data_IF_233424514345
#
_entry.id   IF_233424514345
#
_cell.length_a   1.000
_cell.length_b   1.000
_cell.length_c   1.000
_cell.angle_alpha   90.00
_cell.angle_beta   90.00
_cell.angle_gamma   90.00
#
_symmetry.space_group_name_H-M   'P 1'
#
loop_
_entity.id
_entity.type
_entity.pdbx_description
1 polymer ?
#
# COMPACT_ATOMS: atom_id res chain seq x y z
N UNK A 1 48.82 72.27 23.77
CA UNK A 1 49.35 71.13 24.69
C UNK A 1 47.65 70.29 24.19
N UNK A 2 48.42 70.04 22.83
CA UNK A 2 46.87 69.29 22.30
C UNK A 2 47.38 67.79 22.32
N UNK A 3 45.91 67.37 22.97
CA UNK A 3 45.84 65.34 22.27
C UNK A 3 44.87 65.16 21.78
N UNK A 4 45.96 64.59 20.82
CA UNK A 4 45.43 63.46 19.64
C UNK A 4 44.86 62.53 19.98
N UNK A 5 43.19 62.21 19.74
CA UNK A 5 42.77 61.30 20.14
C UNK A 5 42.51 60.24 18.56
N UNK A 6 43.41 59.23 18.81
CA UNK A 6 43.43 58.22 17.37
C UNK A 6 41.75 57.40 17.91
N UNK A 7 41.02 57.31 16.39
CA UNK A 7 39.75 56.66 16.56
C UNK A 7 40.29 55.41 15.93
N UNK A 8 40.65 53.83 16.67
CA UNK A 8 40.62 52.72 15.49
C UNK A 8 38.89 52.48 15.46
N UNK A 9 39.04 52.67 14.18
CA UNK A 9 37.60 51.37 13.39
C UNK A 9 37.81 50.37 13.30
N UNK A 10 37.27 49.32 14.72
CA UNK A 10 37.51 47.98 14.01
C UNK A 10 36.46 47.25 12.69
N UNK A 11 36.74 46.91 11.81
CA UNK A 11 36.30 46.75 11.05
C UNK A 11 35.55 44.75 11.04
N UNK A 12 34.41 44.46 11.12
CA UNK A 12 33.82 43.07 11.66
C UNK A 12 33.73 42.66 10.52
N UNK A 13 34.45 41.78 10.12
CA UNK A 13 33.83 41.02 8.61
C UNK A 13 33.65 39.98 8.93
N UNK A 14 31.96 40.21 8.61
CA UNK A 14 30.67 39.33 8.56
C UNK A 14 31.22 38.29 7.88
N UNK A 15 31.67 37.20 7.71
CA UNK A 15 31.82 36.41 6.37
C UNK A 15 30.62 35.23 6.65
N UNK A 16 29.89 35.20 5.57
CA UNK A 16 28.95 34.12 5.69
C UNK A 16 29.02 33.01 5.65
N UNK A 17 28.48 31.81 6.54
CA UNK A 17 28.66 30.78 6.81
C UNK A 17 27.76 30.22 6.21
N UNK A 18 28.32 29.62 5.07
CA UNK A 18 27.26 28.40 3.95
C UNK A 18 27.44 27.78 4.26
N UNK A 19 26.43 27.21 5.00
CA UNK A 19 25.91 25.67 5.59
C UNK A 19 25.83 24.89 3.96
N UNK A 20 27.13 24.33 3.69
CA UNK A 20 26.42 23.46 2.88
C UNK A 20 25.58 22.00 3.31
N UNK A 21 24.83 21.84 2.90
CA UNK A 21 24.05 20.76 3.70
C UNK A 21 24.88 19.32 2.56
N UNK A 22 25.35 18.60 3.61
CA UNK A 22 26.03 17.68 2.94
C UNK A 22 24.98 16.69 2.68
N UNK A 23 24.55 16.52 1.47
CA UNK A 23 24.18 15.52 0.59
C UNK A 23 24.68 13.81 0.58
N UNK A 24 24.46 13.33 2.30
CA UNK A 24 25.20 12.14 2.01
C UNK A 24 24.37 11.26 0.93
N UNK A 25 25.14 10.96 -0.03
CA UNK A 25 24.03 9.66 -0.49
C UNK A 25 24.51 8.25 0.33
N UNK A 26 23.24 7.88 0.49
CA UNK A 26 23.28 6.68 1.40
C UNK A 26 22.90 5.12 0.26
N UNK A 27 24.11 4.81 0.60
CA UNK A 27 23.98 3.32 0.02
C UNK A 27 23.73 2.20 1.21
N UNK A 28 23.59 1.48 0.29
CA UNK A 28 23.49 -0.11 1.09
C UNK A 28 23.33 -1.27 0.28
N UNK A 29 23.75 -2.09 0.60
CA UNK A 29 23.63 -3.38 -0.08
C UNK A 29 22.60 -4.67 0.16
N UNK A 30 21.90 -5.16 -1.41
CA UNK A 30 20.84 -5.78 -1.22
C UNK A 30 21.10 -7.31 -2.06
N UNK A 31 20.70 -8.26 -1.68
CA UNK A 31 21.53 -9.23 -3.06
C UNK A 31 22.83 -9.36 -3.76
N UNK A 32 23.99 -9.49 -2.28
CA UNK A 32 25.01 -8.68 -2.62
C UNK A 32 25.28 -7.67 -3.64
N UNK A 33 24.39 -6.93 -3.83
CA UNK A 33 24.60 -5.58 -5.02
C UNK A 33 24.67 -3.93 -4.14
N UNK A 34 25.51 -3.22 -4.46
CA UNK A 34 25.10 -1.88 -4.17
C UNK A 34 24.12 -0.72 -4.01
N UNK A 35 23.44 -0.75 -3.33
CA UNK A 35 22.20 0.65 -3.79
C UNK A 35 22.66 1.80 -3.60
N UNK A 36 22.69 2.79 -4.30
CA UNK A 36 22.90 3.90 -4.17
C UNK A 36 21.41 4.79 -4.12
N UNK A 37 20.94 5.44 -2.72
CA UNK A 37 19.56 5.87 -2.69
C UNK A 37 19.71 7.48 -3.20
N UNK A 38 19.48 7.95 -4.10
CA UNK A 38 19.28 9.23 -4.45
C UNK A 38 18.13 10.25 -4.03
N UNK A 39 17.79 11.55 -3.21
CA UNK A 39 18.34 11.73 -2.15
C UNK A 39 16.99 11.28 -0.94
N UNK A 40 17.87 10.47 -0.08
CA UNK A 40 16.96 10.75 1.44
C UNK A 40 17.11 11.71 2.05
N UNK A 41 16.00 12.79 2.12
CA UNK A 41 16.01 13.54 3.29
C UNK A 41 16.00 13.51 4.52
N UNK A 42 17.34 13.41 5.29
CA UNK A 42 17.72 12.33 6.34
C UNK A 42 17.20 13.43 7.62
N UNK A 43 16.89 13.68 8.94
CA UNK A 43 17.07 14.10 10.10
C UNK A 43 18.66 13.32 9.96
N UNK A 44 19.63 14.53 10.75
CA UNK A 44 20.66 13.92 11.60
C UNK A 44 20.64 12.82 12.48
N UNK A 45 21.35 11.42 11.98
CA UNK A 45 21.83 10.09 13.29
C UNK A 45 20.75 8.97 12.68
N UNK A 46 20.12 9.21 11.49
CA UNK A 46 19.14 8.08 11.20
C UNK A 46 20.53 6.73 9.91
N UNK A 47 20.31 5.50 11.00
CA UNK A 47 21.00 4.45 10.38
C UNK A 47 19.79 4.26 8.58
N UNK A 48 19.80 5.01 7.35
CA UNK A 48 19.10 4.91 6.68
C UNK A 48 19.08 3.38 6.01
N UNK A 49 20.53 2.43 5.73
CA UNK A 49 20.44 1.70 5.06
C UNK A 49 19.91 0.33 6.16
N UNK A 50 19.81 0.65 7.85
CA UNK A 50 19.01 -0.40 8.57
C UNK A 50 17.56 -0.31 8.38
N UNK A 51 17.22 1.22 8.44
CA UNK A 51 15.68 1.60 8.51
C UNK A 51 15.29 1.27 6.61
N UNK A 52 15.72 0.64 5.79
CA UNK A 52 15.61 0.58 4.58
C UNK A 52 15.28 -1.08 4.41
N UNK A 53 16.22 -1.53 5.16
CA UNK A 53 16.51 -2.71 5.39
C UNK A 53 15.11 -3.22 6.32
N UNK A 54 14.79 -2.89 7.39
CA UNK A 54 13.84 -3.26 8.34
C UNK A 54 12.42 -2.71 7.57
N UNK A 55 12.30 -1.79 6.57
CA UNK A 55 10.92 -1.43 5.89
C UNK A 55 10.85 -2.63 4.78
N UNK A 56 12.00 -3.08 3.96
CA UNK A 56 11.73 -3.99 3.06
C UNK A 56 11.43 -5.27 3.72
N UNK A 57 11.38 -5.94 5.20
CA UNK A 57 11.74 -7.19 5.71
C UNK A 57 10.39 -7.07 6.62
N UNK A 58 9.56 -5.40 6.31
CA UNK A 58 8.31 -5.49 7.14
C UNK A 58 7.60 -6.21 6.77
N UNK A 59 6.56 -7.13 7.30
CA UNK A 59 4.97 -8.27 7.30
C UNK A 59 3.89 -7.50 8.16
N UNK A 60 4.13 -6.62 8.59
CA UNK A 60 2.91 -6.32 9.71
C UNK A 60 1.80 -5.55 9.23
N UNK A 61 2.05 -5.27 7.58
CA UNK A 61 0.90 -4.44 7.03
C UNK A 61 -0.13 -5.69 6.38
N UNK A 62 1.05 -6.94 5.79
CA UNK A 62 0.58 -7.67 5.04
C UNK A 62 -0.35 -9.19 6.20
N UNK A 63 0.35 -8.95 7.17
CA UNK A 63 0.09 -9.41 9.07
C UNK A 63 -1.09 -8.92 8.88
N UNK A 64 -2.11 -7.60 9.50
CA UNK A 64 -3.30 -7.41 9.34
C UNK A 64 -4.14 -7.38 8.68
N UNK A 65 -3.82 -7.56 7.60
CA UNK A 65 -5.36 -8.36 6.39
C UNK A 65 -5.28 -9.98 6.72
N UNK A 66 -4.29 -10.72 7.36
CA UNK A 66 -4.25 -12.25 7.34
C UNK A 66 -5.31 -12.47 8.49
N UNK A 67 -4.80 -11.45 9.86
CA UNK A 67 -5.35 -11.54 10.78
C UNK A 67 -6.85 -11.83 10.53
N UNK A 68 -7.78 -10.87 9.44
CA UNK A 68 -8.87 -10.56 9.19
C UNK A 68 -9.71 -12.45 9.02
N UNK A 69 -8.53 -13.33 9.03
CA UNK A 69 -9.26 -15.31 8.69
C UNK A 69 -9.45 -15.44 9.73
N UNK A 70 -9.20 -15.26 11.18
CA UNK A 70 -9.03 -15.68 12.47
C UNK A 70 -9.86 -14.60 13.41
N UNK A 71 -10.39 -13.33 13.14
CA UNK A 71 -10.82 -12.38 14.20
C UNK A 71 -12.96 -12.81 13.59
N UNK A 72 -13.36 -12.48 14.61
CA UNK A 72 -14.24 -12.34 14.44
C UNK A 72 -14.88 -10.72 14.49
N UNK A 73 -15.83 -9.90 13.46
CA UNK A 73 -15.39 -8.78 13.30
C UNK A 73 -17.24 -8.14 12.16
N UNK A 74 -17.75 -6.83 13.15
CA UNK A 74 -18.75 -6.15 12.14
C UNK A 74 -18.33 -5.24 10.74
N UNK A 75 -18.20 -5.54 9.66
CA UNK A 75 -17.90 -4.42 8.47
C UNK A 75 -19.07 -3.40 7.94
N UNK A 76 -18.67 -2.79 7.73
CA UNK A 76 -19.62 -1.81 6.77
C UNK A 76 -18.56 -1.58 5.32
N UNK A 77 -19.68 -1.48 4.50
CA UNK A 77 -19.00 -1.52 2.84
C UNK A 77 -19.86 -0.98 1.95
N UNK A 78 -19.19 -0.42 1.49
CA UNK A 78 -19.43 0.80 0.62
C UNK A 78 -18.65 0.55 -0.92
N UNK A 79 -19.53 0.01 -1.60
CA UNK A 79 -18.69 0.03 -3.51
C UNK A 79 -19.68 0.79 -4.58
N UNK A 80 -19.13 1.36 -5.05
CA UNK A 80 -19.61 2.14 -6.31
C UNK A 80 -19.09 1.69 -7.52
N UNK A 81 -19.69 1.84 -8.52
CA UNK A 81 -19.58 1.34 -9.89
C UNK A 81 -19.74 2.62 -10.88
N UNK A 82 -18.66 3.04 -11.62
CA UNK A 82 -19.11 4.08 -12.26
C UNK A 82 -18.97 3.34 -13.84
N UNK A 83 -20.27 4.55 -14.78
CA UNK A 83 -19.65 4.87 -15.87
C UNK A 83 -18.87 5.53 -16.77
N UNK A 84 -19.22 5.74 -17.83
CA UNK A 84 -18.42 6.60 -18.82
C UNK A 84 -18.13 8.21 -18.80
N UNK A 85 -19.91 8.39 -18.08
CA UNK A 85 -20.08 9.34 -17.84
C UNK A 85 -19.25 9.97 -16.64
N UNK A 86 -18.99 9.79 -15.98
CA UNK A 86 -18.61 9.65 -14.39
C UNK A 86 -19.25 9.58 -13.46
N UNK A 87 -20.79 9.20 -13.52
CA UNK A 87 -22.11 8.74 -12.52
C UNK A 87 -21.56 7.38 -12.13
N UNK A 88 -22.20 7.16 -10.87
CA UNK A 88 -22.80 5.75 -10.23
C UNK A 88 -23.68 5.36 -11.18
N UNK A 89 -23.53 4.20 -11.69
CA UNK A 89 -24.38 3.03 -12.55
C UNK A 89 -24.71 2.34 -11.71
N UNK A 90 -24.08 1.59 -10.46
CA UNK A 90 -24.44 0.60 -9.81
C UNK A 90 -23.57 0.85 -8.04
N UNK A 91 -24.61 0.64 -7.22
CA UNK A 91 -23.81 0.29 -5.81
C UNK A 91 -24.09 -1.23 -4.89
N UNK A 92 -23.35 -1.04 -3.82
CA UNK A 92 -23.65 -1.25 -2.94
C UNK A 92 -23.41 -1.44 -1.74
N UNK A 93 -24.39 -1.17 -1.04
CA UNK A 93 -23.95 -0.97 0.63
C UNK A 93 -24.73 -2.10 1.38
N UNK A 94 -23.48 -2.40 2.52
CA UNK A 94 -24.06 -3.73 3.50
C UNK A 94 -23.33 -2.74 4.80
N UNK A 95 -23.74 -4.14 5.43
CA UNK A 95 -23.26 -4.82 6.95
C UNK A 95 -23.31 -5.86 7.25
N UNK A 96 -22.43 -6.56 7.20
CA UNK A 96 -21.97 -7.99 7.36
C UNK A 96 -20.95 -8.23 8.89
N UNK A 97 -21.18 -9.47 9.37
CA UNK A 97 -20.74 -9.97 10.55
C UNK A 97 -19.73 -11.30 10.05
N UNK A 98 -18.35 -11.10 10.35
CA UNK A 98 -17.70 -12.66 10.14
C UNK A 98 -18.25 -13.45 11.75
N UNK A 99 -18.08 -14.44 11.61
CA UNK A 99 -17.85 -14.98 12.53
C UNK A 99 -16.32 -16.22 12.23
N UNK A 100 -15.61 -16.43 13.16
CA UNK A 100 -15.03 -17.28 12.63
C UNK A 100 -14.72 -18.06 14.46
N UNK A 101 -14.11 -19.36 14.16
CA UNK A 101 -14.20 -20.49 15.14
C UNK A 101 -13.86 -21.44 14.61
N UNK A 102 -12.32 -22.29 15.27
CA UNK A 102 -11.85 -23.33 14.89
C UNK A 102 -11.22 -23.27 13.43
N UNK A 103 -10.84 -22.64 13.25
CA UNK A 103 -9.86 -22.02 11.47
C UNK A 103 -10.86 -22.28 10.42
N UNK A 104 -12.25 -22.14 10.66
CA UNK A 104 -12.96 -21.80 9.77
C UNK A 104 -14.02 -19.86 10.24
N UNK A 105 -14.24 -19.96 9.44
CA UNK A 105 -14.90 -18.65 9.23
C UNK A 105 -16.15 -18.97 8.16
N UNK A 106 -17.30 -17.47 8.73
CA UNK A 106 -18.06 -17.60 7.52
C UNK A 106 -18.41 -16.15 8.14
N UNK A 107 -18.98 -15.10 6.72
CA UNK A 107 -19.55 -14.02 6.50
C UNK A 107 -21.05 -13.81 6.76
N UNK A 108 -22.00 -13.68 7.20
CA UNK A 108 -23.67 -13.14 7.39
C UNK A 108 -23.23 -11.82 6.77
N UNK A 109 -24.66 -11.42 5.64
CA UNK A 109 -25.06 -10.35 5.63
C UNK A 109 -26.15 -9.72 6.26
N UNK A 110 -25.84 -9.21 7.24
CA UNK A 110 -27.03 -8.15 8.27
C UNK A 110 -28.05 -7.84 7.38
N UNK A 111 -27.20 -6.76 6.83
CA UNK A 111 -27.78 -5.68 5.85
C UNK A 111 -27.61 -5.04 4.39
N UNK A 112 -28.18 -4.77 3.36
CA UNK A 112 -27.62 -4.85 1.91
C UNK A 112 -28.33 -4.02 1.30
N UNK A 113 -28.03 -3.16 0.41
CA UNK A 113 -28.90 -2.06 -0.21
C UNK A 113 -27.83 -1.99 -1.60
N UNK A 114 -28.76 -2.30 -2.98
CA UNK A 114 -28.11 -2.22 -3.96
C UNK A 114 -28.80 -1.40 -4.70
N UNK A 115 -28.13 -0.72 -5.63
CA UNK A 115 -28.59 0.01 -6.84
C UNK A 115 -28.25 0.07 -8.13
N UNK A 116 -28.94 0.09 -8.87
CA UNK A 116 -28.05 0.05 -10.60
C UNK A 116 -28.17 -1.37 -10.76
N UNK A 117 -27.62 -2.15 -11.80
CA UNK A 117 -27.36 -3.66 -12.37
C UNK A 117 -25.97 -4.36 -11.47
N UNK A 118 -26.09 -4.21 -10.34
CA UNK A 118 -24.86 -4.29 -9.77
C UNK A 118 -24.56 -6.17 -9.69
N UNK A 119 -25.93 -6.85 -9.33
CA UNK A 119 -25.96 -8.01 -9.44
C UNK A 119 -26.57 -8.14 -11.45
N UNK A 120 -26.53 -9.53 -11.82
CA UNK A 120 -27.10 -10.16 -12.54
C UNK A 120 -27.96 -10.57 -12.10
N UNK A 121 -28.42 -11.22 -13.40
CA UNK A 121 -30.42 -12.45 -12.84
C UNK A 121 -29.76 -13.39 -12.19
N UNK A 122 -28.93 -14.01 -12.36
CA UNK A 122 -28.88 -15.31 -11.76
C UNK A 122 -28.08 -14.77 -10.08
N UNK A 123 -27.91 -13.67 -9.92
CA UNK A 123 -27.16 -13.52 -8.46
C UNK A 123 -25.71 -13.27 -8.43
N UNK A 124 -24.86 -13.47 -9.84
CA UNK A 124 -23.72 -13.38 -9.75
C UNK A 124 -23.00 -11.92 -9.97
N UNK A 125 -22.08 -11.47 -9.78
CA UNK A 125 -21.32 -9.86 -10.02
C UNK A 125 -21.52 -9.46 -11.66
N UNK A 126 -22.16 -8.27 -11.53
CA UNK A 126 -22.15 -8.03 -12.73
C UNK A 126 -20.99 -7.32 -13.31
N UNK A 127 -20.43 -6.70 -12.26
CA UNK A 127 -18.74 -6.07 -12.40
C UNK A 127 -17.56 -7.07 -11.56
N UNK A 128 -16.31 -6.65 -12.31
CA UNK A 128 -15.23 -7.45 -11.89
C UNK A 128 -14.93 -6.84 -10.29
N UNK A 129 -15.18 -5.58 -10.25
CA UNK A 129 -14.26 -4.62 -9.21
C UNK A 129 -15.25 -5.36 -7.89
N UNK A 130 -16.31 -5.09 -8.00
CA UNK A 130 -17.62 -6.25 -6.57
C UNK A 130 -17.12 -7.57 -6.33
N UNK A 131 -17.07 -8.26 -7.66
CA UNK A 131 -16.07 -9.92 -7.63
C UNK A 131 -15.18 -9.57 -6.94
N UNK A 132 -14.49 -9.38 -7.17
CA UNK A 132 -12.98 -8.91 -6.47
C UNK A 132 -12.90 -8.56 -4.55
N UNK A 133 -14.13 -7.64 -4.85
CA UNK A 133 -14.29 -6.90 -3.22
C UNK A 133 -14.76 -8.31 -2.41
N UNK A 134 -15.62 -8.98 -3.16
CA UNK A 134 -15.94 -9.80 -2.22
C UNK A 134 -15.49 -10.81 -2.11
N UNK A 135 -14.79 -11.20 -3.01
CA UNK A 135 -13.44 -12.47 -2.76
C UNK A 135 -12.81 -11.65 -1.57
N UNK A 136 -12.34 -10.79 -1.53
CA UNK A 136 -11.49 -10.25 -0.21
C UNK A 136 -11.99 -10.30 1.02
N UNK A 137 -13.20 -9.84 1.31
CA UNK A 137 -14.25 -9.53 2.55
C UNK A 137 -15.23 -10.28 3.29
N UNK A 138 -15.87 -11.41 2.40
CA UNK A 138 -16.85 -12.07 2.40
C UNK A 138 -16.40 -13.51 2.47
N UNK A 139 -17.09 -14.35 3.01
CA UNK A 139 -17.33 -16.04 2.36
C UNK A 139 -18.52 -16.22 1.99
N UNK A 140 -18.89 -16.98 0.77
CA UNK A 140 -20.05 -17.07 0.15
C UNK A 140 -20.66 -18.20 1.00
N UNK A 141 -19.67 -19.23 1.63
CA UNK A 141 -19.54 -20.36 2.41
C UNK A 141 -18.96 -19.94 3.50
N UNK A 142 -18.96 -21.55 4.52
CA UNK A 142 -18.01 -21.44 5.63
C UNK A 142 -16.71 -22.49 4.80
N UNK A 143 -15.14 -21.31 5.52
CA UNK A 143 -14.42 -21.45 4.85
C UNK A 143 -13.51 -22.05 5.57
N UNK A 144 -12.92 -23.33 5.66
CA UNK A 144 -12.28 -24.08 6.84
C UNK A 144 -10.82 -23.98 6.44
N UNK A 145 -9.52 -23.57 7.52
CA UNK A 145 -7.97 -24.44 7.07
C UNK A 145 -7.46 -23.04 7.00
N UNK A 146 -8.38 -21.27 6.72
CA UNK A 146 -7.43 -20.67 6.76
C UNK A 146 -6.70 -20.18 8.21
N UNK A 147 -5.55 -19.80 7.93
CA UNK A 147 -4.72 -19.38 8.84
C UNK A 147 -4.32 -17.82 8.68
N UNK A 148 -3.83 -17.68 9.95
CA UNK A 148 -3.16 -15.91 9.71
C UNK A 148 -1.37 -16.12 10.12
N UNK A 149 -1.05 -17.38 9.23
CA UNK A 149 0.05 -17.72 9.59
C UNK A 149 0.86 -16.90 8.60
N UNK A 150 1.79 -16.03 7.58
CA UNK A 150 2.41 -15.69 7.12
C UNK A 150 4.02 -16.99 5.97
N UNK A 151 3.01 -17.92 5.45
CA UNK A 151 3.80 -18.79 4.71
C UNK A 151 3.83 -17.85 3.33
N UNK A 152 5.20 -18.51 2.88
CA UNK A 152 5.90 -18.24 1.42
C UNK A 152 4.33 -17.80 0.33
N UNK A 153 4.58 -16.76 -0.24
CA UNK A 153 3.42 -16.28 -1.14
C UNK A 153 3.19 -17.13 -2.37
N UNK A 154 4.38 -18.02 -2.57
CA UNK A 154 4.40 -19.02 -3.77
C UNK A 154 2.81 -20.33 -3.61
N UNK A 155 2.91 -20.18 -2.26
CA UNK A 155 1.86 -21.11 -1.37
C UNK A 155 0.52 -20.63 -2.12
N UNK A 156 0.04 -19.43 -1.78
CA UNK A 156 -1.01 -19.09 -2.22
C UNK A 156 -1.46 -18.71 -3.50
N UNK A 157 -0.67 -18.66 -3.97
CA UNK A 157 -1.02 -19.35 -5.98
C UNK A 157 -1.04 -20.26 -6.34
N UNK A 158 -0.54 -21.68 -5.33
CA UNK A 158 -0.10 -22.84 -5.84
C UNK A 158 -1.50 -24.06 -5.70
N UNK A 159 -1.45 -24.39 -6.98
CA UNK A 159 -2.77 -25.02 -7.24
C UNK A 159 -3.91 -24.16 -8.31
N UNK A 160 -3.85 -22.72 -8.59
CA UNK A 160 -4.61 -22.11 -8.91
C UNK A 160 -4.44 -22.02 -10.20
N UNK A 161 -5.76 -21.69 -11.56
CA UNK A 161 -5.05 -21.77 -12.55
C UNK A 161 -6.40 -20.30 -13.44
N UNK A 162 -5.68 -19.99 -14.34
CA UNK A 162 -6.79 -18.45 -15.30
C UNK A 162 -6.91 -17.53 -13.98
N UNK A 163 -8.40 -17.08 -13.79
CA UNK A 163 -8.59 -16.06 -13.31
C UNK A 163 -8.42 -16.29 -11.13
N UNK A 164 -8.21 -17.69 -10.94
CA UNK A 164 -8.62 -17.52 -9.85
C UNK A 164 -7.17 -17.28 -9.12
N UNK A 165 -5.87 -17.80 -10.58
CA UNK A 165 -4.72 -17.27 -9.85
C UNK A 165 -4.41 -16.24 -10.24
N UNK A 166 -4.98 -15.27 -10.94
CA UNK A 166 -5.15 -13.78 -11.43
C UNK A 166 -5.54 -12.94 -10.33
N UNK A 167 -6.76 -13.27 -10.11
CA UNK A 167 -7.21 -12.88 -8.29
C UNK A 167 -6.40 -12.65 -7.46
N UNK A 168 -5.77 -14.16 -7.10
CA UNK A 168 -4.62 -14.23 -6.17
C UNK A 168 -3.23 -13.43 -6.26
N UNK A 169 -3.21 -13.30 -7.25
CA UNK A 169 -1.95 -11.89 -7.70
C UNK A 169 -2.48 -10.88 -7.42
N UNK A 170 -3.61 -10.28 -8.00
CA UNK A 170 -3.56 -8.69 -7.88
C UNK A 170 -4.14 -8.51 -6.03
N UNK A 171 -4.57 -9.86 -5.32
CA UNK A 171 -4.53 -9.13 -4.19
C UNK A 171 -3.30 -9.40 -3.40
N UNK A 172 -2.22 -9.80 -3.92
CA UNK A 172 -1.33 -9.91 -3.03
C UNK A 172 -0.25 -8.63 -3.60
N UNK A 173 -0.76 -7.91 -4.47
CA UNK A 173 -0.20 -6.59 -5.03
C UNK A 173 -0.59 -5.38 -4.42
N UNK A 174 -2.63 -5.45 -3.85
CA UNK A 174 -2.70 -5.11 -3.04
C UNK A 174 -1.79 -4.97 -1.49
N UNK A 175 -2.17 -5.95 -1.01
CA UNK A 175 -1.78 -6.36 0.52
C UNK A 175 -0.47 -6.38 0.74
N UNK A 176 0.46 -6.54 -0.17
CA UNK A 176 2.17 -6.30 0.19
C UNK A 176 2.56 -5.45 -0.81
N UNK A 177 2.09 -4.60 -1.16
CA UNK A 177 2.51 -3.68 -2.35
C UNK A 177 4.25 -3.71 -2.09
N UNK A 178 5.40 -4.03 -2.67
CA UNK A 178 6.94 -3.74 -3.06
C UNK A 178 7.72 -5.06 -2.16
N UNK A 179 6.36 -5.95 -2.70
CA UNK A 179 6.84 -7.49 -2.66
C UNK A 179 7.28 -8.42 -3.63
N UNK A 180 7.89 -9.47 -3.94
CA UNK A 180 8.10 -10.15 -5.29
C UNK A 180 6.41 -11.00 -5.48
N UNK A 181 6.04 -11.02 -6.22
CA UNK A 181 4.47 -11.41 -6.67
C UNK A 181 5.44 -12.88 -7.78
N UNK A 182 5.17 -13.97 -7.24
CA UNK A 182 5.48 -14.84 -8.57
C UNK A 182 4.57 -15.21 -9.74
N UNK A 183 5.04 -14.74 -10.69
CA UNK A 183 4.09 -15.63 -12.05
C UNK A 183 2.81 -14.67 -12.40
N UNK A 184 2.76 -13.18 -12.31
CA UNK A 184 2.43 -11.86 -12.61
C UNK A 184 2.79 -11.47 -13.99
N UNK A 185 1.34 -12.12 -15.22
CA UNK A 185 2.36 -11.81 -16.66
C UNK A 185 2.62 -10.29 -16.71
N UNK A 186 3.41 -10.32 -17.18
CA UNK A 186 4.69 -8.85 -17.93
C UNK A 186 4.65 -8.47 -16.45
N UNK A 187 4.19 -8.42 -15.40
CA UNK A 187 4.98 -7.21 -14.67
C UNK A 187 6.58 -7.50 -13.77
N UNK A 188 6.82 -9.09 -13.72
CA UNK A 188 7.47 -9.65 -13.13
C UNK A 188 7.94 -8.73 -12.03
N UNK A 189 9.50 -8.52 -12.07
CA UNK A 189 9.87 -8.16 -10.31
C UNK A 189 9.56 -6.81 -10.44
N UNK A 190 9.04 -5.84 -11.72
CA UNK A 190 8.99 -4.43 -11.76
C UNK A 190 8.42 -3.49 -10.55
N UNK A 191 7.14 -4.59 -9.43
CA UNK A 191 7.16 -4.49 -8.16
C UNK A 191 8.25 -4.59 -6.99
N UNK A 192 9.10 -5.07 -7.45
CA UNK A 192 10.22 -4.69 -6.11
C UNK A 192 10.95 -3.62 -6.18
N UNK A 193 10.50 -2.71 -5.79
CA UNK A 193 11.23 -1.05 -5.12
C UNK A 193 12.44 -1.07 -4.68
N UNK A 194 12.62 -2.38 -3.59
CA UNK A 194 14.34 -2.34 -3.16
C UNK A 194 15.04 -2.98 -4.17
N UNK A 195 14.68 -3.71 -5.05
CA UNK A 195 15.65 -4.01 -5.53
C UNK A 195 16.24 -3.36 -6.34
N UNK A 196 18.09 -3.73 -6.65
CA UNK A 196 18.84 -2.88 -7.29
C UNK A 196 18.62 -2.02 -8.26
N UNK A 197 18.02 -2.92 -9.29
CA UNK A 197 17.53 -2.81 -10.75
C UNK A 197 16.40 -2.15 -11.04
N UNK A 198 15.31 -1.65 -10.07
CA UNK A 198 14.64 -0.76 -9.58
C UNK A 198 14.53 0.29 -8.59
N UNK A 199 15.34 0.26 -7.94
CA UNK A 199 15.31 1.11 -6.77
C UNK A 199 15.55 2.82 -7.15
N UNK A 200 16.85 2.69 -7.88
CA UNK A 200 17.04 3.61 -8.79
C UNK A 200 15.76 4.51 -10.18
N UNK A 201 15.16 4.49 -9.85
CA UNK A 201 13.77 4.82 -10.59
C UNK A 201 13.02 5.44 -9.23
N UNK A 202 13.16 5.26 -8.38
CA UNK A 202 12.39 5.72 -7.24
C UNK A 202 13.33 7.20 -6.50
N UNK A 203 12.19 7.91 -5.68
CA UNK A 203 12.79 8.80 -4.64
C UNK A 203 12.54 8.48 -3.51
N UNK A 204 13.27 8.09 -2.01
CA UNK A 204 12.98 7.75 -0.99
C UNK A 204 12.89 8.83 -0.13
N UNK A 205 12.21 8.99 0.90
CA UNK A 205 11.42 10.01 1.93
C UNK A 205 12.26 9.01 3.44
N UNK A 206 12.54 9.33 4.41
CA UNK A 206 12.68 8.67 5.55
C UNK A 206 12.21 9.90 6.56
N UNK A 207 11.08 10.57 7.04
CA UNK A 207 10.90 11.61 8.85
C UNK A 207 10.31 10.93 9.36
N UNK A 208 10.26 11.85 10.53
CA UNK A 208 9.40 11.29 11.54
C UNK A 208 8.88 12.77 11.95
N UNK A 209 7.26 11.96 12.15
CA UNK A 209 6.27 12.94 12.13
C UNK A 209 5.04 12.27 13.55
N UNK A 210 4.20 13.18 13.29
CA UNK A 210 3.08 12.27 14.17
C UNK A 210 1.90 11.68 13.06
N UNK A 211 1.13 11.16 13.45
CA UNK A 211 0.28 10.31 12.52
C UNK A 211 -1.07 10.09 13.90
N UNK A 212 -2.11 10.82 13.91
CA UNK A 212 -3.30 10.71 14.81
C UNK A 212 -2.44 11.24 16.24
N UNK A 213 -2.07 12.27 16.46
CA UNK A 213 -1.50 12.05 18.18
C UNK A 213 -0.45 11.20 18.51
N UNK A 214 0.13 10.14 17.39
CA UNK A 214 1.36 9.63 17.69
C UNK A 214 2.40 9.40 17.16
N UNK A 215 3.68 9.66 17.49
CA UNK A 215 4.88 9.62 17.18
C UNK A 215 5.21 8.61 16.10
N UNK A 216 5.50 8.89 14.78
CA UNK A 216 5.83 7.64 13.93
C UNK A 216 7.36 7.81 13.17
N UNK A 217 7.36 7.16 12.42
CA UNK A 217 8.13 7.34 10.97
C UNK A 217 7.48 7.15 9.91
N UNK A 218 8.03 8.05 9.36
CA UNK A 218 6.80 8.16 7.69
C UNK A 218 8.34 7.53 7.00
N UNK A 219 7.84 6.67 5.99
CA UNK A 219 8.65 6.54 4.73
C UNK A 219 7.79 6.50 3.93
N UNK A 220 8.71 6.93 2.75
CA UNK A 220 7.67 7.20 1.19
C UNK A 220 8.42 7.16 0.10
N UNK A 221 8.12 6.49 -0.77
CA UNK A 221 8.52 6.21 -2.06
C UNK A 221 8.07 6.92 -3.24
N UNK A 222 8.50 7.19 -4.08
CA UNK A 222 8.08 8.02 -5.21
C UNK A 222 8.68 7.65 -6.21
N UNK A 223 7.97 7.48 -7.63
CA UNK A 223 8.81 7.06 -8.99
C UNK A 223 9.03 8.55 -9.53
N UNK A 224 10.27 8.86 -10.27
CA UNK A 224 11.13 10.28 -10.36
C UNK A 224 9.89 10.46 -11.47
N UNK A 225 10.55 12.04 -11.40
CA UNK A 225 9.10 12.72 -12.83
C UNK A 225 10.31 12.59 -13.91
N UNK A 226 11.61 12.74 -13.89
CA UNK A 226 12.33 12.56 -15.37
C UNK A 226 13.21 11.90 -16.02
N UNK A 227 12.05 10.76 -15.46
CA UNK A 227 12.62 9.37 -16.13
C UNK A 227 12.08 9.51 -17.66
N UNK A 228 13.21 8.37 -18.48
CA UNK A 228 13.00 8.26 -19.72
C UNK A 228 11.80 7.39 -20.03
N UNK A 229 10.82 7.80 -21.21
CA UNK A 229 9.92 7.12 -21.48
C UNK A 229 10.14 5.14 -21.21
N UNK A 230 11.51 4.64 -21.56
CA UNK A 230 11.26 3.16 -21.58
C UNK A 230 11.64 3.50 -20.40
N UNK A 231 12.03 3.70 -19.07
CA UNK A 231 12.31 3.74 -17.75
C UNK A 231 10.99 3.80 -17.04
N UNK A 232 9.93 3.97 -17.50
CA UNK A 232 8.57 4.74 -16.75
C UNK A 232 7.58 3.49 -17.24
N UNK A 233 7.91 2.69 -18.21
CA UNK A 233 7.30 1.59 -18.36
C UNK A 233 7.73 0.66 -17.30
N UNK A 234 8.68 0.68 -16.10
CA UNK A 234 8.92 -0.77 -15.63
C UNK A 234 8.47 0.07 -14.09
N UNK A 235 7.88 1.05 -14.25
CA UNK A 235 7.27 1.19 -13.10
C UNK A 235 5.98 1.00 -13.08
N UNK A 236 5.35 0.50 -11.79
CA UNK A 236 4.06 -0.30 -11.20
C UNK A 236 3.59 0.73 -10.06
N UNK A 237 4.97 0.64 -9.11
CA UNK A 237 4.13 1.72 -7.96
C UNK A 237 4.23 3.48 -7.97
N UNK A 238 3.23 4.00 -8.77
CA UNK A 238 3.92 4.94 -8.65
C UNK A 238 4.32 6.62 -7.74
N UNK A 239 4.01 5.93 -6.21
CA UNK A 239 3.93 6.00 -5.06
C UNK A 239 3.38 6.01 -4.02
N UNK A 240 4.52 5.29 -2.77
CA UNK A 240 4.26 4.22 -1.59
C UNK A 240 4.16 5.67 -0.15
N UNK A 241 3.24 5.89 0.79
CA UNK A 241 3.75 6.58 1.53
C UNK A 241 3.04 5.18 2.97
N UNK A 242 4.18 4.68 3.72
CA UNK A 242 3.66 4.68 4.71
C UNK A 242 4.58 4.95 6.51
N UNK A 243 3.23 4.92 7.29
CA UNK A 243 3.46 5.49 8.99
C UNK A 243 4.01 4.24 9.42
N UNK A 244 5.02 4.17 10.02
CA UNK A 244 5.70 3.37 10.98
C UNK A 244 5.48 3.65 12.43
N UNK A 245 4.75 2.92 13.52
CA UNK A 245 5.08 3.52 14.85
C UNK A 245 6.05 3.52 15.37
N UNK A 246 6.44 4.61 16.11
CA UNK A 246 8.15 5.28 17.06
C UNK A 246 8.76 4.08 17.59
N UNK A 247 8.24 3.77 18.03
CA UNK A 247 8.55 2.28 19.41
C UNK A 247 8.24 1.05 18.51
N UNK A 248 7.22 0.35 18.54
CA UNK A 248 7.48 -0.77 17.35
C UNK A 248 7.51 -1.12 16.09
N UNK A 249 7.39 -0.03 15.18
CA UNK A 249 7.78 -0.02 14.09
C UNK A 249 6.53 -0.96 12.59
N UNK A 250 5.65 -1.38 13.94
CA UNK A 250 3.91 -2.11 13.59
C UNK A 250 3.55 -0.58 12.36
N UNK A 251 3.15 -1.07 11.48
CA UNK A 251 2.43 0.25 10.68
C UNK A 251 1.10 0.80 10.77
N UNK A 252 1.39 1.83 10.88
CA UNK A 252 0.03 2.14 11.38
C UNK A 252 -1.18 3.08 10.00
N UNK A 253 -0.52 3.12 8.97
CA UNK A 253 -1.22 3.27 8.00
C UNK A 253 -0.18 3.35 6.55
N UNK A 254 -0.83 2.74 5.96
CA UNK A 254 0.10 2.62 4.62
C UNK A 254 -1.23 3.16 3.13
N UNK A 255 -0.50 4.43 2.29
CA UNK A 255 -1.00 5.37 1.01
C UNK A 255 -0.72 4.81 0.05
N UNK A 256 -1.15 3.99 -0.88
CA UNK A 256 -0.52 4.08 -2.22
C UNK A 256 -1.12 3.94 -3.93
N UNK A 257 -0.18 4.76 -4.56
CA UNK A 257 -0.66 4.88 -5.78
C UNK A 257 -0.19 3.66 -6.36
N UNK A 258 -0.71 2.93 -8.03
CA UNK A 258 -0.65 2.14 -9.04
C UNK A 258 -0.84 2.15 -9.85
N UNK A 259 0.08 2.12 -10.92
CA UNK A 259 -0.52 2.00 -12.74
C UNK A 259 0.54 1.09 -13.52
N UNK A 260 -0.45 0.64 -14.44
CA UNK A 260 0.40 -0.46 -15.55
C UNK A 260 -0.52 -0.59 -16.35
N UNK A 261 0.21 -0.79 -17.65
CA UNK A 261 -0.70 -1.15 -18.53
C UNK A 261 0.70 -1.65 -19.64
N UNK A 262 -0.18 -3.01 -19.68
CA UNK A 262 0.85 -4.17 -20.45
C UNK A 262 0.40 -4.04 -21.69
N UNK A 263 -1.26 -3.51 -22.61
CA UNK A 263 -2.02 -3.59 -23.57
C UNK A 263 -2.87 -4.53 -23.19
N UNK A 264 -2.75 -6.09 -23.04
CA UNK A 264 -3.74 -6.81 -22.54
C UNK A 264 -4.67 -6.80 -21.30
N UNK A 265 -3.67 -6.01 -20.61
CA UNK A 265 -4.81 -5.32 -19.20
C UNK A 265 -4.07 -4.31 -18.96
N UNK A 266 -4.91 -3.56 -18.07
CA UNK A 266 -4.56 -1.93 -17.93
C UNK A 266 -4.79 -2.02 -16.33
N UNK A 267 -4.02 -1.18 -15.39
CA UNK A 267 -4.68 -0.64 -14.14
C UNK A 267 -4.24 1.01 -13.58
N UNK A 268 -5.37 1.20 -12.53
CA UNK A 268 -4.75 3.08 -12.07
C UNK A 268 -5.86 3.01 -11.35
N UNK A 269 -4.82 2.51 -9.60
CA UNK A 269 -5.17 2.16 -8.60
C UNK A 269 -5.01 3.08 -7.35
N UNK A 270 -5.47 3.46 -6.82
CA UNK A 270 -4.83 4.00 -5.29
C UNK A 270 -5.79 3.57 -3.98
N UNK A 271 -5.08 3.46 -3.29
CA UNK A 271 -5.00 2.85 -2.00
C UNK A 271 -4.78 3.80 -0.51
N UNK A 272 -6.41 3.56 0.62
CA UNK A 272 -5.62 4.02 1.54
C UNK A 272 -6.07 3.01 2.53
N UNK A 273 -4.98 2.95 3.63
CA UNK A 273 -5.70 1.68 4.78
C UNK A 273 -5.14 2.00 6.05
N UNK A 274 -5.80 2.33 6.92
CA UNK A 274 -5.38 2.40 8.01
C UNK A 274 -5.73 0.97 9.16
N UNK A 275 -4.26 0.82 10.05
CA UNK A 275 -4.30 -0.32 10.88
C UNK A 275 -4.46 0.25 11.99
N UNK A 276 -5.20 -0.29 12.94
CA UNK A 276 -5.87 -0.63 14.27
C UNK A 276 -4.72 -1.86 15.02
N UNK A 277 -5.01 -1.72 16.28
CA UNK A 277 -4.77 -2.91 17.23
C UNK A 277 -6.05 -3.81 17.78
N UNK A 278 -6.23 -5.10 18.03
CA UNK A 278 -7.57 -5.43 18.83
C UNK A 278 -6.43 -6.84 19.80
N UNK A 279 -5.96 -6.67 21.04
CA UNK A 279 -5.43 -7.53 21.69
C UNK A 279 -3.78 -7.47 20.84
N UNK A 280 -3.35 -8.71 20.63
CA UNK A 280 -2.13 -8.57 19.87
C UNK A 280 -2.33 -8.67 18.42
N UNK A 281 -3.51 -8.75 17.88
CA UNK A 281 -3.94 -8.98 16.24
C UNK A 281 -3.96 -6.82 16.11
N UNK A 282 -3.14 -7.06 14.46
CA UNK A 282 -3.32 -5.73 13.95
C UNK A 282 -4.62 -6.02 13.07
N UNK A 283 -5.05 -5.15 12.87
CA UNK A 283 -6.07 -5.16 11.69
C UNK A 283 -6.26 -4.07 10.64
N UNK A 284 -6.84 -4.41 9.14
CA UNK A 284 -7.16 -3.08 8.89
C UNK A 284 -8.37 -2.29 9.01
N UNK A 285 -8.68 -1.53 9.89
CA UNK A 285 -9.93 -0.44 10.17
C UNK A 285 -10.64 -0.04 9.13
N UNK A 286 -9.70 0.96 8.02
CA UNK A 286 -10.63 1.52 7.45
C UNK A 286 -9.61 1.13 6.03
N UNK A 287 -10.49 0.81 4.89
CA UNK A 287 -9.42 0.58 3.66
C UNK A 287 -10.81 1.09 2.57
N UNK A 288 -10.22 1.95 1.79
CA UNK A 288 -10.39 3.07 0.68
C UNK A 288 -9.60 2.59 -0.77
N UNK A 289 -10.72 2.40 -1.72
CA UNK A 289 -9.88 1.79 -2.64
C UNK A 289 -10.32 2.68 -4.03
N UNK A 290 -9.89 3.22 -5.25
CA UNK A 290 -10.58 4.35 -5.94
C UNK A 290 -9.41 3.36 -7.20
N UNK A 291 -10.15 2.85 -8.60
CA UNK A 291 -9.68 2.11 -8.75
C UNK A 291 -10.17 1.92 -10.51
N UNK A 292 -9.33 2.42 -11.45
CA UNK A 292 -9.59 1.84 -13.14
C UNK A 292 -9.26 0.62 -13.53
N UNK A 293 -9.67 -0.47 -14.09
CA UNK A 293 -9.11 -0.85 -14.92
C UNK A 293 -9.52 -1.39 -16.51
N UNK A 294 -8.85 -2.13 -16.83
CA UNK A 294 -9.44 -2.36 -17.87
C UNK A 294 -8.38 -3.74 -18.49
N UNK A 295 -9.57 -4.98 -19.06
CA UNK A 295 -8.94 -6.38 -19.19
C UNK A 295 -9.40 -6.40 -21.04
N UNK A 296 -8.28 -6.68 -21.60
CA UNK A 296 -8.73 -7.01 -23.07
C UNK A 296 -10.05 -7.81 -23.06
N UNK A 297 -10.91 -7.78 -23.80
CA UNK A 297 -12.12 -8.18 -24.33
C UNK A 297 -13.26 -8.07 -22.63
N UNK A 298 -13.25 -7.69 -21.70
CA UNK A 298 -13.74 -7.82 -20.88
C UNK A 298 -14.67 -5.98 -20.36
N UNK A 299 -13.89 -4.68 -21.21
CA UNK A 299 -14.18 -3.66 -21.36
C UNK A 299 -12.63 -2.83 -20.08
N UNK A 300 -13.59 -1.58 -19.58
CA UNK A 300 -13.60 -0.67 -18.58
C UNK A 300 -13.87 -0.67 -17.55
N UNK A 301 -13.42 -0.90 -16.25
CA UNK A 301 -14.11 -0.53 -14.75
C UNK A 301 -13.69 0.63 -14.19
N UNK A 302 -14.56 1.83 -13.79
CA UNK A 302 -13.92 2.56 -13.01
C UNK A 302 -14.94 1.97 -11.06
N UNK A 303 -14.36 1.63 -9.97
CA UNK A 303 -14.91 1.49 -8.95
C UNK A 303 -14.02 1.63 -8.13
N UNK A 304 -15.26 2.63 -7.04
CA UNK A 304 -14.38 3.02 -5.81
C UNK A 304 -14.88 1.91 -4.63
N UNK A 305 -14.45 1.33 -3.38
CA UNK A 305 -15.12 0.94 -2.29
C UNK A 305 -14.23 1.58 -1.44
N UNK A 306 -15.28 1.53 -0.19
CA UNK A 306 -14.44 1.69 1.52
C UNK A 306 -15.33 0.77 2.26
N UNK A 307 -13.88 -0.15 2.80
CA UNK A 307 -14.61 -0.80 3.91
C UNK A 307 -14.13 -0.28 5.47
N UNK A 308 -15.03 -0.47 6.62
CA UNK A 308 -14.72 0.08 7.89
C UNK A 308 -14.88 -1.06 8.26
N UNK A 309 -14.08 -1.48 8.94
CA UNK A 309 -14.16 -3.03 10.23
C UNK A 309 -14.08 -2.29 11.90
N UNK A 310 -14.92 -3.32 12.09
CA UNK A 310 -15.08 -2.49 13.93
C UNK A 310 -15.80 -3.88 14.71
N UNK A 311 -16.10 -3.43 16.49
CA UNK A 311 -16.79 -4.49 16.53
C UNK A 311 -16.32 -6.16 16.61
N UNK A 312 -14.87 -5.89 17.35
CA UNK A 312 -14.26 -6.79 17.26
C UNK A 312 -14.18 -8.24 18.07
N UNK A 313 -14.53 -9.19 18.14
CA UNK A 313 -14.10 -10.33 18.77
C UNK A 313 -13.13 -11.77 18.99
N UNK A 314 -12.84 -11.90 19.64
CA UNK A 314 -11.72 -13.17 19.79
C UNK A 314 -12.40 -14.58 19.39
#
# INVERSE_FOLDING_TARGET
MNYFLSRVSILLLFAPIVLAAQQSDSVFMTGGKQVSLTPVVIRSGTNVPGFIKRVENDTTFYKAFKNLRVLKYTSLNDVRMFGKNGRVEASMNSKTRQWASHSCRVTNILEEHTTGDYYKDDGEFNYYTGELYASLFFSKDTVCGETNVLKDIKLSIQGKRGLDKHKEQLKMLFFNPGKDIPGIPLMGNKVMVFDPSHSDLYNFVIDIQEYKGRPCYLFSLKAKDDLSFFKKDDIVIDEMVTWFDYTTFEVLARNYKMSYNAGVYRFNVSMEVEIAKFGKYLYPKVIRYDGNWGVMLKGKERGLFTATIYDLAD
#
